data_IF_559888168919
#
_entry.id   IF_559888168919
#
_cell.length_a   1.000
_cell.length_b   1.000
_cell.length_c   1.000
_cell.angle_alpha   90.00
_cell.angle_beta   90.00
_cell.angle_gamma   90.00
#
_symmetry.space_group_name_H-M   'P 1'
#
loop_
_entity.id
_entity.type
_entity.pdbx_description
1 polymer ?
#
# COMPACT_ATOMS: atom_id res chain seq x y z
N UNK A 1 10.37 -4.20 4.45
CA UNK A 1 8.28 -3.82 5.24
C UNK A 1 7.44 -3.35 3.94
N UNK A 2 6.24 -3.45 3.42
CA UNK A 2 5.60 -3.43 2.28
C UNK A 2 4.09 -3.36 2.43
N UNK A 3 3.38 -2.44 1.61
CA UNK A 3 1.81 -2.27 1.74
C UNK A 3 1.73 -2.83 0.15
N UNK A 4 0.58 -2.74 -0.29
CA UNK A 4 -0.16 -2.49 -1.93
C UNK A 4 -0.64 -1.21 -1.32
N UNK A 5 -1.19 -0.53 -2.71
CA UNK A 5 -1.36 0.63 -2.90
C UNK A 5 -3.12 0.82 -2.12
N UNK A 6 -3.51 -0.10 -2.66
CA UNK A 6 -5.06 -0.66 -2.65
C UNK A 6 -5.39 -2.08 -2.38
N UNK A 7 -4.36 -2.14 -0.84
CA UNK A 7 -4.48 -3.18 -0.12
C UNK A 7 -5.74 -3.73 0.33
N UNK A 8 -6.82 -3.19 1.12
CA UNK A 8 -8.04 -3.59 1.26
C UNK A 8 -8.73 -4.18 0.72
N UNK A 9 -8.88 -3.40 -0.79
CA UNK A 9 -9.91 -3.82 -1.76
C UNK A 9 -9.78 -4.81 -2.42
N UNK A 10 -9.01 -5.70 -2.21
CA UNK A 10 -9.32 -7.17 -2.27
C UNK A 10 -10.65 -7.73 -1.13
N UNK A 11 -10.34 -7.33 -0.21
CA UNK A 11 -11.53 -7.60 0.77
C UNK A 11 -12.99 -6.74 0.67
N UNK A 12 -13.07 -5.74 -0.04
CA UNK A 12 -14.42 -5.13 0.05
C UNK A 12 -14.96 -5.31 -1.91
N UNK A 13 -14.18 -5.33 -2.57
CA UNK A 13 -14.34 -5.55 -4.19
C UNK A 13 -15.17 -6.89 -4.28
N UNK A 14 -14.38 -7.94 -4.26
CA UNK A 14 -15.52 -9.36 -4.66
C UNK A 14 -16.34 -9.63 -3.49
N UNK A 15 -16.13 -9.32 -2.44
CA UNK A 15 -17.42 -9.37 -1.59
C UNK A 15 -18.80 -8.38 -1.53
N UNK A 16 -18.22 -7.45 -1.91
CA UNK A 16 -19.61 -6.44 -2.49
C UNK A 16 -19.64 -5.29 -1.72
N UNK A 17 -19.09 -5.14 -0.83
CA UNK A 17 -18.92 -4.52 0.75
C UNK A 17 -18.68 -3.18 0.29
N UNK A 18 -17.84 -2.77 -0.55
CA UNK A 18 -17.90 -1.50 -1.15
C UNK A 18 -18.78 -0.94 -1.29
N UNK A 19 -20.47 -1.42 -2.08
CA UNK A 19 -21.30 -0.43 -2.89
C UNK A 19 -22.19 0.15 -1.42
N UNK A 20 -22.45 -0.64 -0.41
CA UNK A 20 -23.54 -0.66 0.42
C UNK A 20 -22.97 0.86 1.72
N UNK A 21 -21.44 0.87 1.70
CA UNK A 21 -21.18 1.79 2.51
C UNK A 21 -21.06 3.08 2.24
N UNK A 22 -21.75 3.74 3.59
CA UNK A 22 -22.53 5.22 3.47
C UNK A 22 -21.29 6.36 3.65
N UNK A 23 -21.25 7.33 3.51
CA UNK A 23 -20.23 8.18 4.36
C UNK A 23 -20.57 8.32 6.26
N UNK A 24 -21.60 7.94 6.38
CA UNK A 24 -22.02 7.66 8.12
C UNK A 24 -20.90 6.30 8.81
N UNK A 25 -21.34 5.27 7.94
CA UNK A 25 -19.95 4.37 7.95
C UNK A 25 -18.70 4.74 7.98
N UNK A 26 -18.35 5.45 7.20
CA UNK A 26 -16.77 6.04 6.23
C UNK A 26 -16.73 6.90 8.04
N UNK A 27 -17.72 7.65 8.76
CA UNK A 27 -16.79 8.61 9.59
C UNK A 27 -17.09 7.77 11.09
N UNK A 28 -17.91 6.89 10.93
CA UNK A 28 -18.16 6.36 12.26
C UNK A 28 -17.04 5.17 12.16
N UNK A 29 -16.30 4.54 11.87
CA UNK A 29 -15.19 3.72 11.14
C UNK A 29 -13.90 4.26 11.18
N UNK A 30 -13.54 5.63 11.11
CA UNK A 30 -12.69 6.17 10.77
C UNK A 30 -12.24 7.00 12.32
N UNK A 31 -13.44 7.50 13.01
CA UNK A 31 -13.47 7.64 14.50
C UNK A 31 -13.13 6.36 15.10
N UNK A 32 -13.59 5.48 15.21
CA UNK A 32 -13.29 4.00 15.69
C UNK A 32 -12.03 3.65 15.51
N UNK A 33 -11.70 3.83 14.49
CA UNK A 33 -9.79 3.39 14.21
C UNK A 33 -9.17 4.91 14.89
N UNK A 34 -9.42 5.87 15.56
CA UNK A 34 -8.57 6.75 16.29
C UNK A 34 -8.46 8.07 15.16
N UNK A 35 -8.89 7.74 13.64
CA UNK A 35 -8.40 9.10 13.08
C UNK A 35 -9.45 10.94 13.63
N UNK A 36 -8.77 11.73 13.69
CA UNK A 36 -9.55 13.17 14.12
C UNK A 36 -10.71 12.79 13.35
N UNK A 37 -11.86 13.22 13.96
CA UNK A 37 -13.39 13.00 13.45
C UNK A 37 -13.44 14.49 12.96
N UNK A 38 -14.16 14.35 11.33
CA UNK A 38 -14.51 15.04 10.75
C UNK A 38 -13.04 15.57 9.29
N UNK A 39 -12.29 15.81 10.42
CA UNK A 39 -10.41 15.98 9.75
C UNK A 39 -10.17 15.08 8.74
N UNK A 40 -10.30 13.72 9.96
CA UNK A 40 -9.20 12.67 9.05
C UNK A 40 -10.18 12.28 7.72
N UNK A 41 -11.25 12.20 7.83
CA UNK A 41 -12.16 11.49 6.68
C UNK A 41 -11.90 12.75 5.45
N UNK A 42 -12.12 14.29 5.66
CA UNK A 42 -11.90 15.16 4.78
C UNK A 42 -10.42 14.80 4.47
N UNK A 43 -9.63 14.31 4.69
CA UNK A 43 -8.01 14.22 4.11
C UNK A 43 -7.70 13.28 3.40
N UNK A 44 -8.78 11.72 3.89
CA UNK A 44 -8.55 11.25 2.86
C UNK A 44 -9.30 11.13 1.49
N UNK A 45 -10.35 12.09 1.50
CA UNK A 45 -11.41 12.45 0.10
C UNK A 45 -10.60 13.53 -0.46
N UNK A 46 -9.59 14.17 0.35
CA UNK A 46 -9.15 15.34 -1.00
C UNK A 46 -7.87 14.45 -1.22
N UNK A 47 -6.99 13.47 -0.75
CA UNK A 47 -5.96 12.26 -1.49
C UNK A 47 -6.59 11.71 -2.26
N UNK A 48 -8.05 11.20 -2.66
CA UNK A 48 -8.60 10.64 -3.63
C UNK A 48 -9.49 11.07 -4.14
N UNK A 49 -9.31 12.32 -5.01
CA UNK A 49 -10.56 13.30 -5.49
C UNK A 49 -11.81 12.25 -6.35
N UNK A 50 -12.69 12.29 -5.83
CA UNK A 50 -14.27 11.71 -6.80
C UNK A 50 -14.41 10.14 -6.23
N UNK A 51 -13.37 10.07 -5.39
CA UNK A 51 -13.39 8.52 -4.56
C UNK A 51 -14.93 8.44 -3.79
N UNK A 52 -15.52 7.19 -4.29
CA UNK A 52 -16.86 6.88 -3.60
C UNK A 52 -16.64 6.13 -2.06
N UNK A 53 -17.58 6.71 -0.95
CA UNK A 53 -17.30 6.33 0.24
C UNK A 53 -16.63 4.88 0.72
N UNK A 54 -17.18 3.65 -0.39
CA UNK A 54 -16.65 2.65 -0.13
C UNK A 54 -15.28 2.56 -0.36
N UNK A 55 -14.42 2.93 -1.36
CA UNK A 55 -13.32 3.23 -1.56
C UNK A 55 -12.08 4.05 -0.64
N UNK A 56 -13.04 4.98 -0.16
CA UNK A 56 -12.68 6.27 1.10
C UNK A 56 -12.45 5.04 2.35
N UNK A 57 -13.35 4.36 2.76
CA UNK A 57 -13.41 3.23 3.58
C UNK A 57 -12.03 2.23 3.16
N UNK A 58 -11.97 1.98 2.34
CA UNK A 58 -11.25 0.76 2.14
C UNK A 58 -9.60 1.50 2.15
N UNK A 59 -9.38 2.80 1.59
CA UNK A 59 -7.90 3.61 1.75
C UNK A 59 -7.75 3.79 3.36
N UNK A 60 -8.85 4.36 4.27
CA UNK A 60 -8.24 4.18 5.68
C UNK A 60 -8.21 3.17 6.22
N UNK A 61 -9.10 1.85 5.74
CA UNK A 61 -8.40 0.44 6.02
C UNK A 61 -7.16 -0.18 6.08
N UNK A 62 -6.98 0.04 4.31
CA UNK A 62 -5.46 0.14 4.56
C UNK A 62 -4.47 0.78 5.18
N UNK A 63 -4.62 1.97 5.20
CA UNK A 63 -3.13 2.52 6.42
C UNK A 63 -3.50 1.76 7.69
N UNK A 64 -4.66 1.58 8.32
CA UNK A 64 -5.14 1.43 9.24
C UNK A 64 -3.95 -0.20 9.75
N UNK A 65 -4.72 -0.92 8.83
CA UNK A 65 -4.45 -2.66 9.04
C UNK A 65 -3.06 -3.32 8.25
N UNK A 66 -2.59 -2.30 7.56
CA UNK A 66 -1.32 -2.60 6.72
C UNK A 66 -0.28 -1.61 6.67
N UNK A 67 -0.39 -0.11 5.94
CA UNK A 67 0.54 0.74 5.97
C UNK A 67 1.30 0.98 7.17
N UNK A 68 0.17 1.46 8.47
CA UNK A 68 0.77 2.96 9.30
C UNK A 68 1.94 0.88 10.35
N UNK A 69 1.03 0.17 10.26
CA UNK A 69 1.66 -1.00 11.21
C UNK A 69 3.49 -1.60 10.59
N UNK A 70 3.31 -1.58 8.99
CA UNK A 70 4.49 -1.58 8.47
C UNK A 70 5.10 -0.71 8.49
N UNK A 71 5.32 0.95 8.62
CA UNK A 71 5.59 1.95 8.39
C UNK A 71 6.37 2.07 10.16
N UNK A 72 6.05 1.66 11.13
CA UNK A 72 6.06 1.85 12.63
C UNK A 72 6.61 0.98 13.06
N UNK A 73 7.00 -0.26 12.40
CA UNK A 73 7.77 -1.47 12.52
C UNK A 73 9.27 -1.23 11.65
N UNK A 74 8.82 -0.53 10.58
CA UNK A 74 10.07 -0.16 10.01
C UNK A 74 10.72 1.33 10.98
N UNK A 75 9.90 2.26 11.31
CA UNK A 75 11.00 3.01 12.25
C UNK A 75 11.55 2.82 13.78
N UNK A 76 11.00 1.63 13.97
CA UNK A 76 11.43 1.14 15.56
C UNK A 76 12.47 0.30 15.10
N UNK A 77 13.11 -0.22 13.91
CA UNK A 77 13.80 -1.09 13.61
C UNK A 77 15.38 -0.01 13.46
N UNK A 78 14.80 1.56 12.83
CA UNK A 78 15.78 2.33 12.60
C UNK A 78 15.92 2.85 13.63
N UNK A 79 15.51 3.09 14.75
CA UNK A 79 15.55 3.63 16.06
C UNK A 79 16.76 2.64 16.83
N UNK A 80 16.93 1.06 16.61
CA UNK A 80 17.58 0.61 17.13
C UNK A 80 18.80 -0.18 16.46
N UNK A 81 19.23 0.97 15.12
CA UNK A 81 20.42 0.84 14.22
C UNK A 81 20.37 -0.12 13.41
N UNK A 82 19.03 -0.61 12.97
CA UNK A 82 19.07 -1.28 11.88
C UNK A 82 18.49 -0.99 10.74
N UNK A 83 19.32 -1.23 9.33
CA UNK A 83 18.31 -0.86 8.56
C UNK A 83 17.16 -1.35 8.00
N UNK A 84 16.36 -0.56 7.47
CA UNK A 84 14.71 -0.81 7.18
C UNK A 84 14.55 -0.37 5.67
N UNK A 85 13.92 -1.25 4.63
CA UNK A 85 13.62 -0.79 3.48
C UNK A 85 12.06 -1.09 3.44
N UNK A 86 11.60 -0.07 2.50
CA UNK A 86 10.01 -0.11 2.88
C UNK A 86 9.68 0.11 1.11
N UNK A 87 9.15 -0.22 0.80
CA UNK A 87 8.72 -0.62 -0.44
C UNK A 87 6.86 0.18 -0.15
N UNK A 88 6.11 0.40 -2.24
CA UNK A 88 4.71 0.33 -1.67
C UNK A 88 4.47 -0.46 -3.14
N UNK A 89 3.85 -1.44 -3.48
CA UNK A 89 3.39 -1.76 -4.96
C UNK A 89 2.02 -1.20 -5.27
N UNK A 90 2.54 -0.81 -6.26
CA UNK A 90 1.13 0.05 -6.89
C UNK A 90 0.80 0.28 -8.38
N UNK A 91 0.77 -0.53 -9.09
CA UNK A 91 0.82 -1.60 -10.06
C UNK A 91 -1.00 -1.94 -9.98
N UNK A 92 -1.68 -1.42 -10.84
CA UNK A 92 -3.14 -1.63 -10.19
C UNK A 92 -3.81 -3.13 -11.25
N UNK A 93 -4.26 -3.99 -10.79
CA UNK A 93 -5.16 -5.50 -11.08
C UNK A 93 -5.53 -4.80 -12.50
N UNK A 94 -5.68 -5.27 -13.36
CA UNK A 94 -7.21 -5.10 -14.52
C UNK A 94 -8.49 -5.41 -14.17
N UNK A 95 -8.67 -6.97 -12.94
CA UNK A 95 -9.24 -7.36 -12.56
C UNK A 95 -10.42 -6.42 -12.09
N UNK A 96 -11.67 -6.94 -12.18
CA UNK A 96 -13.08 -6.11 -11.96
C UNK A 96 -13.02 -5.11 -12.30
N UNK A 97 -12.90 -4.78 -13.81
CA UNK A 97 -13.11 -3.76 -14.17
C UNK A 97 -11.60 -2.87 -13.56
N UNK A 98 -10.89 -2.94 -13.63
CA UNK A 98 -10.07 -2.09 -12.33
C UNK A 98 -10.34 -1.93 -11.20
N UNK A 99 -10.93 -2.17 -10.35
CA UNK A 99 -11.53 -2.06 -9.52
C UNK A 99 -10.94 -2.24 -8.46
N UNK A 100 -10.13 -3.10 -8.16
CA UNK A 100 -9.33 -4.32 -7.48
C UNK A 100 -8.11 -2.74 -6.93
N UNK A 101 -7.53 -2.18 -7.97
CA UNK A 101 -6.34 -1.24 -7.60
C UNK A 101 -4.90 -2.36 -7.40
N UNK A 102 -4.19 -1.71 -7.07
CA UNK A 102 -2.98 -2.36 -5.87
C UNK A 102 -3.87 -3.19 -4.90
N UNK A 103 -4.20 -4.30 -4.69
CA UNK A 103 -4.98 -4.82 -3.94
C UNK A 103 -3.69 -6.24 -3.10
N UNK A 104 -4.76 -6.53 -2.29
CA UNK A 104 -3.16 -6.76 -1.35
C UNK A 104 -3.12 -8.51 -2.14
N UNK A 105 -1.86 -8.77 -1.62
CA UNK A 105 -0.89 -9.96 -2.39
C UNK A 105 -0.67 -10.07 -3.93
N UNK A 106 -0.98 -8.78 -4.50
CA UNK A 106 -0.75 -8.68 -6.35
C UNK A 106 0.63 -8.60 -6.28
N UNK A 107 1.71 -8.28 -5.44
CA UNK A 107 3.07 -7.97 -5.42
C UNK A 107 3.34 -9.08 -5.73
N UNK A 108 3.03 -9.91 -4.63
CA UNK A 108 3.99 -11.39 -4.75
C UNK A 108 4.25 -11.87 -6.13
N UNK A 109 3.62 -12.48 -7.34
CA UNK A 109 4.02 -12.76 -8.46
C UNK A 109 5.19 -12.00 -9.07
N UNK A 110 5.13 -10.60 -8.52
CA UNK A 110 6.31 -10.32 -8.93
C UNK A 110 7.47 -10.28 -8.12
N UNK A 111 7.69 -10.72 -7.36
CA UNK A 111 8.47 -10.40 -5.98
C UNK A 111 9.39 -11.95 -7.05
N UNK A 112 8.52 -12.78 -6.86
CA UNK A 112 9.43 -14.30 -7.44
C UNK A 112 9.63 -13.91 -9.10
N UNK A 113 9.01 -13.35 -9.66
CA UNK A 113 9.35 -12.91 -11.36
C UNK A 113 8.82 -14.53 -11.84
N UNK A 114 7.40 -14.83 -11.19
CA UNK A 114 6.98 -15.88 -11.33
C UNK A 114 5.06 -15.46 -12.62
N UNK A 115 5.56 -14.77 -13.35
CA UNK A 115 4.11 -13.83 -13.44
C UNK A 115 3.16 -14.91 -13.92
N UNK A 116 3.50 -15.97 -14.67
CA UNK A 116 2.62 -16.98 -15.43
C UNK A 116 2.14 -17.81 -14.65
N UNK A 117 2.14 -18.03 -13.45
CA UNK A 117 1.48 -18.56 -12.74
C UNK A 117 -0.05 -18.93 -12.65
N UNK A 118 -0.54 -19.95 -12.92
CA UNK A 118 -2.26 -20.08 -12.84
C UNK A 118 -2.88 -19.54 -11.44
N UNK A 119 -2.05 -19.42 -10.68
CA UNK A 119 -2.73 -19.29 -9.40
C UNK A 119 -3.03 -17.31 -8.75
N UNK A 120 -1.74 -16.63 -10.17
CA UNK A 120 -2.39 -15.04 -9.85
C UNK A 120 -3.05 -14.16 -10.97
N UNK A 121 -3.55 -15.64 -12.43
CA UNK A 121 -4.03 -15.30 -13.72
C UNK A 121 -5.49 -14.24 -13.50
N UNK A 122 -5.80 -14.43 -12.26
CA UNK A 122 -7.12 -13.58 -12.37
C UNK A 122 -7.03 -12.35 -11.82
N UNK A 123 -5.87 -12.16 -11.17
CA UNK A 123 -5.49 -10.89 -10.57
C UNK A 123 -4.49 -9.89 -11.68
N UNK A 124 -3.50 -10.59 -12.23
CA UNK A 124 -2.89 -10.28 -13.30
C UNK A 124 -3.33 -9.66 -14.66
N UNK A 125 -4.68 -10.43 -15.00
CA UNK A 125 -5.18 -10.18 -16.48
C UNK A 125 -3.66 -10.67 -17.42
N UNK A 126 -4.22 -10.76 -18.80
CA UNK A 126 -3.45 -11.40 -19.82
C UNK A 126 -1.65 -10.72 -20.26
N UNK A 127 -1.31 -9.52 -19.56
CA UNK A 127 -0.26 -9.65 -19.72
C UNK A 127 0.26 -8.06 -18.65
N UNK A 128 0.62 -9.09 -17.52
CA UNK A 128 1.10 -8.18 -16.55
C UNK A 128 2.32 -7.72 -16.72
N UNK A 129 2.98 -6.31 -16.49
CA UNK A 129 4.01 -6.05 -16.83
C UNK A 129 5.77 -6.60 -16.10
N UNK A 130 6.42 -7.18 -17.29
CA UNK A 130 7.64 -8.15 -16.65
C UNK A 130 8.58 -7.21 -16.60
N UNK A 131 8.49 -6.02 -16.64
CA UNK A 131 10.30 -5.04 -16.35
C UNK A 131 9.37 -4.32 -14.66
N UNK A 132 8.30 -4.62 -14.18
CA UNK A 132 8.00 -4.26 -12.99
C UNK A 132 8.73 -5.29 -12.15
N UNK A 133 8.27 -6.54 -12.79
CA UNK A 133 8.81 -8.18 -11.94
C UNK A 133 10.24 -8.49 -12.09
N UNK A 134 10.87 -7.97 -13.36
CA UNK A 134 12.38 -7.94 -13.39
C UNK A 134 13.18 -7.34 -12.06
N UNK A 135 12.66 -5.94 -12.32
CA UNK A 135 13.07 -4.58 -11.30
C UNK A 135 13.29 -5.16 -9.55
N UNK A 136 11.40 -5.53 -9.68
CA UNK A 136 11.52 -5.98 -8.22
C UNK A 136 12.12 -7.34 -7.28
N UNK A 137 11.91 -7.95 -8.21
CA UNK A 137 13.01 -9.74 -8.27
C UNK A 137 14.21 -9.24 -7.98
N UNK A 138 15.12 -8.46 -8.88
CA UNK A 138 16.35 -8.19 -8.84
C UNK A 138 16.54 -6.82 -7.40
N UNK A 139 15.75 -6.39 -6.47
CA UNK A 139 16.03 -5.86 -5.52
C UNK A 139 15.83 -6.59 -4.44
N UNK A 140 14.86 -7.96 -4.51
CA UNK A 140 15.12 -8.68 -3.50
C UNK A 140 16.10 -9.45 -3.25
N UNK A 141 16.55 -10.16 -4.46
CA UNK A 141 17.69 -11.07 -4.52
C UNK A 141 19.31 -10.36 -3.91
N UNK A 142 19.10 -8.50 -4.39
CA UNK A 142 20.07 -7.75 -3.85
C UNK A 142 20.34 -8.01 -2.22
N UNK A 143 18.58 -7.56 -1.80
CA UNK A 143 18.17 -7.65 -0.24
C UNK A 143 18.91 -9.00 0.04
N UNK A 144 18.22 -10.00 -0.42
CA UNK A 144 18.11 -11.04 0.28
C UNK A 144 20.37 -11.81 0.35
N UNK A 145 21.12 -11.15 -0.87
CA UNK A 145 22.23 -11.27 -0.70
C UNK A 145 23.49 -10.82 -0.25
N UNK A 146 23.16 -9.42 -0.18
CA UNK A 146 23.53 -7.96 0.37
C UNK A 146 23.54 -7.25 1.93
N UNK A 147 21.72 -7.11 2.41
CA UNK A 147 21.19 -6.56 3.01
C UNK A 147 21.03 -5.26 2.45
N UNK A 148 21.10 -4.83 1.02
CA UNK A 148 21.01 -3.87 0.34
C UNK A 148 20.03 -3.72 -0.76
N UNK A 149 18.99 -3.09 -1.01
CA UNK A 149 17.51 -3.64 -2.36
C UNK A 149 18.15 -2.48 -3.53
N UNK A 150 19.04 -1.54 -3.06
CA UNK A 150 19.61 -0.46 -3.90
C UNK A 150 18.84 0.80 -3.98
N UNK A 151 18.06 1.14 -2.84
CA UNK A 151 17.95 2.42 -2.34
C UNK A 151 17.96 3.09 -0.95
N UNK A 152 17.60 3.86 -0.54
CA UNK A 152 17.59 4.67 1.07
C UNK A 152 17.07 3.64 1.90
N UNK A 153 17.59 3.78 2.75
CA UNK A 153 17.15 3.18 4.34
C UNK A 153 16.03 4.01 4.60
N UNK A 154 15.22 3.41 4.64
CA UNK A 154 13.64 4.32 5.41
C UNK A 154 13.51 4.84 7.59
N UNK A 155 13.65 6.02 7.24
CA UNK A 155 14.28 7.06 8.68
C UNK A 155 14.07 8.08 8.60
N UNK A 156 13.69 8.87 9.48
CA UNK A 156 14.03 10.05 9.41
C UNK A 156 15.24 10.96 8.90
N UNK A 157 15.62 12.16 8.32
CA UNK A 157 13.73 13.07 7.84
C UNK A 157 13.20 12.37 6.72
N UNK A 158 13.73 11.47 5.69
CA UNK A 158 13.85 11.31 4.44
C UNK A 158 12.36 10.33 4.19
N UNK A 159 11.87 9.64 5.21
CA UNK A 159 11.05 8.10 5.14
C UNK A 159 10.81 7.68 3.56
N UNK A 160 11.97 7.26 3.10
CA UNK A 160 12.39 7.70 1.72
C UNK A 160 11.60 5.91 1.33
N UNK A 161 10.59 5.68 0.36
CA UNK A 161 9.74 4.33 0.18
C UNK A 161 10.23 4.31 -1.49
N UNK A 162 10.67 2.79 -1.55
CA UNK A 162 10.59 2.56 -3.44
C UNK A 162 9.12 2.34 -3.91
N UNK A 163 8.80 3.14 -5.29
CA UNK A 163 7.00 2.78 -5.07
C UNK A 163 7.19 1.48 -6.84
N UNK A 164 6.85 0.93 -6.26
CA UNK A 164 6.56 -0.01 -7.86
C UNK A 164 5.54 0.01 -8.10
N UNK A 165 5.56 1.46 -9.23
CA UNK A 165 4.24 1.30 -10.42
C UNK A 165 5.12 0.98 -11.74
N UNK A 166 3.83 1.37 -12.70
CA UNK A 166 4.64 1.29 -14.27
C UNK A 166 6.08 2.01 -14.49
N UNK A 167 6.54 2.87 -14.00
CA UNK A 167 7.69 2.86 -13.49
C UNK A 167 8.32 3.33 -12.24
N UNK A 168 9.33 2.06 -12.04
CA UNK A 168 9.79 1.95 -10.40
C UNK A 168 10.56 3.43 -9.86
N UNK A 169 10.14 3.97 -8.89
CA UNK A 169 10.67 5.00 -8.60
C UNK A 169 10.34 5.58 -6.46
N UNK A 170 11.76 6.47 -6.39
CA UNK A 170 11.90 6.28 -4.80
C UNK A 170 11.23 7.68 -4.57
N UNK A 171 10.11 7.75 -3.72
CA UNK A 171 9.47 9.03 -3.17
C UNK A 171 10.01 9.08 -1.77
N UNK A 172 9.79 10.69 -1.32
CA UNK A 172 10.55 10.92 0.04
C UNK A 172 8.66 11.09 0.58
N UNK A 173 8.69 10.10 2.13
CA UNK A 173 7.37 10.67 2.85
C UNK A 173 5.92 10.44 2.14
N UNK A 174 6.18 9.36 1.01
CA UNK A 174 4.71 9.51 0.36
C UNK A 174 3.54 9.55 1.25
N UNK A 175 2.48 10.34 1.13
CA UNK A 175 1.39 10.34 1.95
C UNK A 175 2.12 10.75 3.46
N UNK A 176 2.42 11.77 3.47
CA UNK A 176 3.05 11.78 5.26
C UNK A 176 1.67 12.84 5.49
N UNK A 177 1.65 13.33 5.09
CA UNK A 177 0.18 14.34 6.00
C UNK A 177 -0.96 12.88 6.88
N UNK A 178 -1.19 12.67 5.73
CA UNK A 178 -2.28 11.55 5.97
C UNK A 178 -1.73 10.54 7.29
N UNK A 179 -0.26 9.72 7.10
CA UNK A 179 0.38 9.63 8.00
C UNK A 179 0.30 10.11 9.77
N UNK A 180 0.42 11.70 9.26
CA UNK A 180 0.33 12.48 10.89
C UNK A 180 -0.66 12.60 11.26
N UNK A 181 -2.09 12.04 10.54
CA UNK A 181 -3.59 12.12 11.50
C UNK A 181 -3.60 11.10 12.38
N UNK A 182 -2.42 10.02 11.88
CA UNK A 182 -2.76 8.64 12.68
C UNK A 182 -1.17 9.11 13.83
N UNK A 183 -1.93 9.87 14.61
CA UNK A 183 -1.22 10.01 16.42
C UNK A 183 -0.56 8.75 16.86
N UNK A 184 0.16 8.62 17.80
CA UNK A 184 1.09 7.27 18.40
C UNK A 184 -0.45 6.52 19.38
N UNK A 185 -0.99 5.40 18.54
CA UNK A 185 -1.87 4.99 19.91
C UNK A 185 -1.33 4.76 20.81
N UNK A 186 -1.51 5.60 22.23
CA UNK A 186 -1.08 4.96 23.52
C UNK A 186 -1.61 3.64 23.73
#
# INVERSE_FOLDING_TARGET
MSCTSDEFRLFTVPSGLSGPVTDELVERTAAAYGLPPGSGVTAYRAAVPGASPGEVFADIATDWFYRLPALRLAEAQARHGARAFVYEFAWPSPAYDGALGACHALDVPFVFDNLADPAFALLLGDSPPQAIAETMHAAWVSFATTGDPGWAAYGEPDRSVMRFATSPTTHRDPRGELRALWADPR
#
